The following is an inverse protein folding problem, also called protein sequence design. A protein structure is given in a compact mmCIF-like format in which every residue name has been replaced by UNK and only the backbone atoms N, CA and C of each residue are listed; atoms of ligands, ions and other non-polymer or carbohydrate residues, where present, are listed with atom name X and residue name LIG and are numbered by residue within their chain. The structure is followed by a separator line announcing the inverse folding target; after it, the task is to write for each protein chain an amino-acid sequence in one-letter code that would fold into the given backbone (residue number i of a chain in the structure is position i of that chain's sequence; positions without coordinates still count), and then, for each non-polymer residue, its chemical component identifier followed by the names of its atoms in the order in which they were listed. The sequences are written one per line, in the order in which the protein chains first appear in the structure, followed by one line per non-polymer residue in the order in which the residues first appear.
data_IF_060298969157
#
_entry.id   IF_060298969157
#
_cell.length_a   1.000
_cell.length_b   1.000
_cell.length_c   1.000
_cell.angle_alpha   90.00
_cell.angle_beta   90.00
_cell.angle_gamma   90.00
#
_symmetry.space_group_name_H-M   'P 1'
#
loop_
_entity.id
_entity.type
_entity.pdbx_description
1 polymer ?
#
# COMPACT_ATOMS: atom_id res chain seq x y z
N UNK A 1 -3.57 31.80 -28.73
CA UNK A 1 -4.67 31.71 -29.47
C UNK A 1 -4.56 30.44 -29.86
N UNK A 2 -6.04 29.63 -30.23
CA UNK A 2 -6.84 28.52 -29.87
C UNK A 2 -7.42 27.76 -28.77
N UNK A 3 -7.75 28.02 -28.39
CA UNK A 3 -8.73 27.03 -27.39
C UNK A 3 -10.10 27.29 -27.38
N UNK A 4 -11.15 27.26 -28.88
CA UNK A 4 -12.53 27.93 -28.81
C UNK A 4 -13.19 27.74 -29.67
N UNK A 5 -12.89 26.62 -30.30
CA UNK A 5 -13.70 26.02 -31.37
C UNK A 5 -14.52 25.09 -31.36
N UNK A 6 -15.36 24.32 -29.93
CA UNK A 6 -16.00 23.04 -29.92
C UNK A 6 -17.43 23.43 -28.79
N UNK A 7 -17.43 25.22 -28.64
CA UNK A 7 -18.47 25.34 -27.75
C UNK A 7 -19.41 26.14 -28.63
N UNK A 8 -19.80 26.03 -29.99
CA UNK A 8 -20.76 26.67 -30.63
C UNK A 8 -21.74 25.86 -31.68
N UNK A 9 -22.10 24.46 -31.11
CA UNK A 9 -22.72 23.34 -31.76
C UNK A 9 -23.79 22.32 -30.67
N UNK A 10 -24.47 23.06 -29.88
CA UNK A 10 -25.40 22.42 -29.01
C UNK A 10 -27.38 22.96 -29.27
N UNK A 11 -28.38 22.84 -30.00
CA UNK A 11 -29.62 23.96 -30.09
C UNK A 11 -30.15 23.28 -28.69
N UNK A 12 -31.07 24.21 -27.79
CA UNK A 12 -31.27 24.56 -26.78
C UNK A 12 -32.62 23.77 -27.46
N UNK A 13 -33.07 22.65 -26.59
CA UNK A 13 -34.69 22.19 -26.78
C UNK A 13 -34.94 21.93 -25.40
N UNK A 14 -36.48 23.35 -25.23
CA UNK A 14 -36.99 23.81 -24.65
C UNK A 14 -37.76 22.45 -24.10
N UNK A 15 -37.92 21.86 -22.59
CA UNK A 15 -38.73 21.14 -22.44
C UNK A 15 -39.74 21.24 -22.14
N UNK A 16 -41.22 21.26 -22.57
CA UNK A 16 -42.37 22.04 -21.56
C UNK A 16 -43.04 21.35 -20.17
N UNK A 17 -43.52 22.30 -19.60
CA UNK A 17 -43.80 22.29 -18.13
C UNK A 17 -45.09 21.16 -17.98
N UNK A 18 -44.65 20.62 -17.32
CA UNK A 18 -45.95 19.21 -16.84
C UNK A 18 -46.07 20.66 -15.39
N UNK A 19 -47.53 20.83 -15.05
CA UNK A 19 -47.93 20.71 -13.63
C UNK A 19 -47.97 19.36 -13.44
N UNK A 20 -47.40 19.34 -11.47
CA UNK A 20 -47.78 18.10 -10.85
C UNK A 20 -48.51 18.56 -9.92
N UNK A 21 -50.34 17.88 -10.05
CA UNK A 21 -51.32 17.62 -9.07
C UNK A 21 -50.68 17.37 -8.26
N UNK A 22 -51.46 17.79 -7.02
CA UNK A 22 -51.30 17.13 -5.04
C UNK A 22 -51.90 16.14 -5.05
N UNK A 23 -50.82 15.12 -4.59
CA UNK A 23 -50.92 13.39 -4.34
C UNK A 23 -51.49 13.72 -2.84
N UNK A 24 -52.43 13.82 -2.18
CA UNK A 24 -53.57 13.50 -1.04
C UNK A 24 -52.59 12.48 -0.20
N UNK A 25 -52.13 12.63 0.42
CA UNK A 25 -51.38 11.36 1.44
C UNK A 25 -52.21 9.74 1.50
N UNK A 26 -51.13 8.81 1.53
CA UNK A 26 -51.55 7.82 2.35
C UNK A 26 -50.24 7.31 2.79
N UNK A 27 -50.51 7.64 4.38
CA UNK A 27 -49.45 7.14 5.66
C UNK A 27 -49.62 5.42 5.36
N UNK A 28 -48.76 4.65 5.32
CA UNK A 28 -48.96 3.36 5.27
C UNK A 28 -47.84 3.29 6.83
N UNK A 29 -48.71 2.62 7.99
CA UNK A 29 -47.34 2.05 9.01
C UNK A 29 -46.80 0.95 8.95
N UNK A 30 -45.39 1.72 9.02
CA UNK A 30 -44.42 0.35 8.78
C UNK A 30 -43.19 0.61 8.81
N UNK A 31 -42.89 1.64 10.36
CA UNK A 31 -41.83 1.94 10.77
C UNK A 31 -40.52 0.59 10.78
N UNK A 32 -39.76 0.69 9.75
CA UNK A 32 -38.40 -0.09 10.26
C UNK A 32 -37.90 1.77 10.01
N UNK A 33 -37.34 1.84 11.55
CA UNK A 33 -36.50 2.83 11.80
C UNK A 33 -34.88 2.39 11.30
N UNK A 34 -34.49 2.89 10.34
CA UNK A 34 -33.50 2.82 10.01
C UNK A 34 -32.40 3.34 11.11
N UNK A 35 -31.80 2.44 11.95
CA UNK A 35 -31.07 2.98 13.26
C UNK A 35 -29.84 3.62 12.39
N UNK A 36 -30.07 5.32 11.76
CA UNK A 36 -29.53 5.61 12.20
C UNK A 36 -28.70 6.09 13.47
N UNK A 37 -27.54 5.49 13.47
CA UNK A 37 -26.77 5.81 14.68
C UNK A 37 -26.33 7.46 14.31
N UNK A 38 -26.89 8.29 15.24
CA UNK A 38 -26.70 9.62 15.30
C UNK A 38 -25.47 9.71 15.89
N UNK A 39 -24.02 10.32 15.10
CA UNK A 39 -22.67 10.04 15.61
C UNK A 39 -22.02 11.41 16.20
N UNK A 40 -22.95 12.04 17.10
CA UNK A 40 -22.55 12.64 18.03
C UNK A 40 -22.53 12.12 19.76
N UNK A 41 -21.40 11.78 20.09
CA UNK A 41 -21.52 12.17 21.08
C UNK A 41 -20.18 12.51 21.47
N UNK A 42 -19.92 13.29 22.97
CA UNK A 42 -19.34 14.61 23.33
C UNK A 42 -17.80 13.94 23.60
N UNK A 43 -17.15 13.20 23.45
CA UNK A 43 -16.08 12.94 23.72
C UNK A 43 -15.26 12.29 21.89
N UNK A 44 -13.94 12.53 22.08
CA UNK A 44 -13.01 12.22 21.12
C UNK A 44 -13.47 11.06 19.96
N UNK A 45 -14.32 10.27 20.37
CA UNK A 45 -14.62 8.87 19.48
C UNK A 45 -14.41 8.87 17.95
N UNK A 46 -13.68 8.21 17.47
CA UNK A 46 -13.21 7.87 16.30
C UNK A 46 -14.35 7.18 15.88
N UNK A 47 -14.90 7.22 14.14
CA UNK A 47 -16.06 6.75 14.00
C UNK A 47 -15.41 5.38 13.12
N UNK A 48 -14.12 5.27 12.62
CA UNK A 48 -13.46 4.07 12.60
C UNK A 48 -12.12 4.29 12.79
N UNK A 49 -11.38 3.09 13.24
CA UNK A 49 -10.06 2.51 13.43
C UNK A 49 -9.55 1.59 12.53
N UNK A 50 -8.59 1.65 11.66
CA UNK A 50 -8.28 0.91 10.90
C UNK A 50 -6.68 0.35 11.66
N UNK A 51 -6.87 -0.64 11.44
CA UNK A 51 -5.71 -1.88 12.50
C UNK A 51 -4.72 -2.15 10.90
N UNK A 52 -3.87 -1.66 10.97
CA UNK A 52 -2.44 -2.27 9.50
C UNK A 52 -2.49 -0.95 8.49
N UNK A 53 -1.26 -0.09 8.20
CA UNK A 53 -1.17 0.39 7.41
C UNK A 53 -0.78 0.21 6.17
N UNK A 54 -1.20 -0.89 5.26
CA UNK A 54 -0.89 -1.49 4.14
C UNK A 54 -1.75 -1.44 2.92
N UNK A 55 -1.75 -1.92 2.21
CA UNK A 55 -2.74 -1.26 0.62
C UNK A 55 -4.20 -1.08 0.83
N UNK A 56 -4.42 -2.63 1.93
CA UNK A 56 -5.74 -2.51 2.21
C UNK A 56 -6.46 -1.39 3.01
N UNK A 57 -5.48 -1.32 3.97
CA UNK A 57 -5.44 -0.12 5.36
C UNK A 57 -5.50 0.96 4.96
N UNK A 58 -4.11 1.54 4.67
CA UNK A 58 -4.15 2.88 4.12
C UNK A 58 -5.13 3.22 3.14
N UNK A 59 -5.68 2.44 2.11
CA UNK A 59 -6.82 3.21 1.08
C UNK A 59 -8.01 3.31 1.68
N UNK A 60 -8.39 1.98 2.80
CA UNK A 60 -9.39 2.31 3.35
C UNK A 60 -9.73 3.36 4.57
N UNK A 61 -8.68 3.78 4.99
CA UNK A 61 -8.72 4.33 6.24
C UNK A 61 -9.03 6.22 5.23
N UNK A 62 -8.02 6.35 4.00
CA UNK A 62 -8.19 7.56 3.18
C UNK A 62 -9.62 7.66 2.38
N UNK A 63 -10.69 6.54 2.47
CA UNK A 63 -11.47 6.12 1.67
C UNK A 63 -13.03 6.91 2.97
N UNK A 64 -12.87 6.38 4.30
CA UNK A 64 -13.52 6.75 4.88
C UNK A 64 -13.59 8.00 5.73
N UNK A 65 -12.41 8.36 5.36
CA UNK A 65 -12.28 9.95 5.73
C UNK A 65 -12.38 10.72 4.79
N UNK A 66 -12.57 10.47 3.43
CA UNK A 66 -13.71 11.08 2.22
C UNK A 66 -14.72 10.50 2.25
N UNK A 67 -15.70 10.23 2.82
CA UNK A 67 -16.76 9.65 3.15
C UNK A 67 -16.94 10.82 4.51
N UNK A 68 -16.21 11.26 5.30
CA UNK A 68 -16.48 11.97 6.21
C UNK A 68 -16.33 11.59 7.43
N UNK A 69 -16.06 10.17 7.72
CA UNK A 69 -15.42 9.65 8.67
C UNK A 69 -14.56 10.31 9.67
N UNK A 70 -14.50 9.90 11.08
CA UNK A 70 -13.35 10.99 11.92
C UNK A 70 -12.59 9.31 11.93
N UNK A 71 -11.35 8.98 11.60
CA UNK A 71 -10.68 7.77 11.04
C UNK A 71 -9.19 8.08 11.46
N UNK A 72 -8.82 6.94 12.55
CA UNK A 72 -7.52 6.85 12.56
C UNK A 72 -7.08 5.48 12.10
N UNK A 73 -5.70 5.33 11.48
CA UNK A 73 -5.34 4.47 11.58
C UNK A 73 -3.65 3.91 12.46
N UNK A 74 -3.87 2.81 12.83
CA UNK A 74 -2.92 1.96 13.89
C UNK A 74 -1.48 1.33 12.87
N UNK A 75 -0.51 1.65 12.70
CA UNK A 75 0.69 1.26 12.13
C UNK A 75 1.88 0.82 12.97
N UNK A 76 2.17 -0.38 13.15
CA UNK A 76 3.48 -0.93 14.68
C UNK A 76 4.79 -0.35 13.45
N UNK A 77 5.17 -0.29 12.17
CA UNK A 77 5.97 -0.58 11.55
C UNK A 77 6.53 1.27 11.41
N UNK A 78 7.31 1.72 11.40
CA UNK A 78 8.59 3.00 11.14
C UNK A 78 7.65 4.00 10.20
N UNK A 79 7.09 3.11 8.74
CA UNK A 79 6.61 3.65 7.59
C UNK A 79 4.94 2.89 7.39
N UNK A 80 4.66 3.91 6.90
CA UNK A 80 2.88 3.12 5.74
C UNK A 80 3.25 2.45 4.65
N UNK A 81 2.33 1.81 4.03
CA UNK A 81 2.36 1.37 3.01
C UNK A 81 2.41 -0.41 3.04
N UNK A 82 2.48 -1.49 4.36
CA UNK A 82 2.87 -2.23 4.85
C UNK A 82 3.51 -3.04 4.12
N UNK A 83 3.54 -4.42 4.04
CA UNK A 83 4.70 -5.81 3.39
C UNK A 83 4.67 -5.11 2.04
N UNK A 84 3.63 -4.92 1.34
CA UNK A 84 3.72 -4.39 -0.38
C UNK A 84 4.80 -3.03 -0.96
N UNK A 85 4.57 -2.15 -0.13
CA UNK A 85 5.31 -0.94 0.25
C UNK A 85 6.72 -1.11 0.65
N UNK A 86 6.95 -2.02 1.89
CA UNK A 86 8.20 -1.73 2.18
C UNK A 86 9.23 -2.70 1.73
N UNK A 87 8.27 -4.41 1.80
CA UNK A 87 9.59 -5.62 1.66
C UNK A 87 8.67 -6.60 0.74
N UNK A 88 8.24 -5.90 -0.15
CA UNK A 88 6.95 -6.70 -0.88
C UNK A 88 7.06 -6.06 -2.67
N UNK A 89 5.97 -5.72 -3.09
CA UNK A 89 5.84 -4.99 -4.26
C UNK A 89 7.10 -4.41 -5.02
N UNK A 90 6.71 -2.89 -4.23
CA UNK A 90 7.58 -1.86 -4.99
C UNK A 90 9.39 -1.89 -4.80
N UNK A 91 10.16 -2.61 -3.99
CA UNK A 91 11.19 -3.06 -3.86
C UNK A 91 11.31 -3.94 -4.85
N UNK A 92 10.83 -5.28 -5.07
CA UNK A 92 10.81 -6.15 -6.11
C UNK A 92 11.08 -5.61 -7.37
N UNK A 93 9.48 -5.18 -7.99
CA UNK A 93 10.01 -4.28 -8.89
C UNK A 93 10.91 -3.28 -9.52
N UNK A 94 11.27 -2.50 -8.48
CA UNK A 94 12.62 -1.76 -8.60
C UNK A 94 13.64 -2.42 -9.06
N UNK A 95 13.97 -3.74 -8.30
CA UNK A 95 14.88 -4.61 -8.79
C UNK A 95 15.06 -5.31 -10.25
N UNK A 96 13.55 -5.78 -10.41
CA UNK A 96 13.21 -6.76 -11.34
C UNK A 96 13.85 -5.91 -12.50
N UNK A 97 13.20 -4.38 -12.50
CA UNK A 97 13.65 -3.29 -13.42
C UNK A 97 15.33 -3.45 -13.44
N UNK A 98 15.85 -2.92 -12.70
CA UNK A 98 17.35 -2.76 -12.48
C UNK A 98 17.90 -3.60 -13.03
N UNK A 99 17.83 -5.04 -12.62
CA UNK A 99 18.49 -6.24 -13.03
C UNK A 99 18.13 -6.45 -14.45
N UNK A 100 17.00 -6.24 -14.96
CA UNK A 100 16.46 -6.31 -16.75
C UNK A 100 17.42 -5.50 -17.69
N UNK A 101 17.24 -4.34 -17.08
CA UNK A 101 18.26 -3.01 -18.24
C UNK A 101 19.49 -3.99 -17.86
N UNK A 102 20.18 -3.98 -16.63
CA UNK A 102 21.48 -4.41 -16.44
C UNK A 102 21.56 -6.16 -17.89
N UNK A 103 20.60 -6.98 -17.74
CA UNK A 103 20.96 -7.80 -18.75
C UNK A 103 20.41 -7.68 -19.97
N UNK A 104 19.92 -6.76 -20.11
CA UNK A 104 20.03 -5.87 -21.78
C UNK A 104 21.41 -5.29 -22.23
N UNK A 105 21.83 -4.44 -21.46
CA UNK A 105 22.93 -4.06 -21.73
C UNK A 105 24.13 -4.81 -21.66
N UNK A 106 24.21 -5.95 -20.74
CA UNK A 106 25.45 -6.70 -20.63
C UNK A 106 25.29 -7.86 -21.06
N UNK A 107 24.36 -8.55 -21.80
CA UNK A 107 24.25 -9.36 -22.90
C UNK A 107 24.06 -8.60 -24.53
N UNK A 108 23.64 -9.29 -25.43
CA UNK A 108 23.62 -9.05 -26.89
C UNK A 108 22.30 -7.99 -27.34
N UNK A 109 21.28 -8.46 -26.70
CA UNK A 109 20.42 -7.53 -27.26
C UNK A 109 20.20 -6.14 -27.19
N UNK A 110 21.08 -5.34 -26.68
CA UNK A 110 21.19 -3.95 -27.32
C UNK A 110 21.53 -4.00 -28.51
N UNK A 111 23.12 -4.46 -28.45
CA UNK A 111 23.74 -4.62 -29.79
C UNK A 111 22.82 -5.06 -30.84
N UNK A 112 21.96 -6.43 -31.19
CA UNK A 112 21.01 -6.97 -31.91
C UNK A 112 20.49 -5.32 -32.62
N UNK A 113 19.81 -4.81 -31.18
CA UNK A 113 19.36 -3.67 -31.88
C UNK A 113 19.94 -2.21 -32.33
N UNK A 114 21.14 -2.09 -32.36
CA UNK A 114 21.92 -0.94 -33.24
C UNK A 114 22.62 -0.01 -31.96
N UNK A 115 22.19 -0.70 -30.31
CA UNK A 115 22.86 0.40 -29.18
C UNK A 115 24.28 -0.39 -28.71
N UNK A 116 25.11 0.17 -29.48
CA UNK A 116 26.42 -0.15 -28.86
C UNK A 116 26.71 0.74 -27.46
N UNK A 117 27.39 -0.50 -26.59
CA UNK A 117 27.62 -0.01 -24.98
C UNK A 117 28.60 -0.88 -24.16
N UNK A 118 30.00 -0.73 -24.05
CA UNK A 118 30.91 -1.29 -23.54
C UNK A 118 31.19 -0.78 -22.25
N UNK A 119 31.78 -1.68 -21.72
CA UNK A 119 32.51 -1.68 -20.10
C UNK A 119 31.48 -1.42 -19.00
N UNK A 120 30.02 -1.85 -19.01
CA UNK A 120 28.73 -2.23 -18.06
C UNK A 120 29.41 -3.47 -17.04
N UNK A 121 29.34 -2.25 -15.62
CA UNK A 121 29.44 -3.40 -14.69
C UNK A 121 27.92 -2.86 -13.84
N UNK A 122 28.42 -3.67 -12.95
CA UNK A 122 27.41 -3.83 -11.74
C UNK A 122 27.78 -2.99 -10.79
N UNK A 123 26.94 -1.68 -10.25
CA UNK A 123 27.11 -1.01 -8.78
C UNK A 123 25.95 -1.36 -8.28
N UNK A 124 25.47 -2.73 -7.37
CA UNK A 124 24.60 -3.09 -6.62
C UNK A 124 24.88 -2.03 -5.56
N UNK A 125 25.62 -1.57 -4.84
CA UNK A 125 25.14 -0.11 -3.89
C UNK A 125 23.80 0.63 -4.51
N UNK A 126 24.70 1.34 -5.77
CA UNK A 126 24.23 2.20 -6.18
C UNK A 126 22.29 1.83 -6.82
N UNK A 127 22.60 0.45 -7.59
CA UNK A 127 21.02 -0.33 -7.45
C UNK A 127 20.04 -0.62 -6.25
N UNK A 128 20.71 -0.54 -5.09
CA UNK A 128 19.94 -0.57 -3.41
C UNK A 128 19.81 0.86 -3.51
N UNK A 129 20.22 1.83 -3.52
CA UNK A 129 19.92 2.85 -3.23
C UNK A 129 19.36 3.43 -3.75
N UNK A 130 18.56 3.37 -5.27
CA UNK A 130 17.67 3.78 -6.00
C UNK A 130 15.94 2.55 -5.63
N UNK A 131 16.37 1.63 -5.89
CA UNK A 131 15.82 0.72 -4.85
C UNK A 131 15.02 1.17 -3.44
N UNK A 132 15.76 1.52 -2.63
CA UNK A 132 15.13 2.45 -1.10
C UNK A 132 14.93 3.97 -1.23
N UNK A 133 15.65 4.71 -2.39
CA UNK A 133 14.10 5.82 -2.69
C UNK A 133 13.30 5.93 -3.44
N UNK A 134 13.42 5.05 -4.14
CA UNK A 134 11.78 4.76 -4.16
C UNK A 134 10.37 4.18 -3.58
N UNK A 135 11.33 2.98 -2.76
CA UNK A 135 10.42 2.81 -1.17
C UNK A 135 9.77 4.37 -0.41
N UNK A 136 11.59 5.24 -0.20
CA UNK A 136 11.37 6.53 0.99
C UNK A 136 9.90 7.45 -0.01
N UNK A 137 9.95 7.79 -1.17
CA UNK A 137 9.25 8.43 -2.01
C UNK A 137 7.90 7.96 -1.89
N UNK A 138 7.83 6.78 -2.28
CA UNK A 138 5.92 6.39 -1.76
C UNK A 138 6.10 6.47 -0.63
N UNK A 139 6.32 6.00 0.40
CA UNK A 139 6.29 5.76 1.80
C UNK A 139 6.17 7.55 2.29
N UNK A 140 6.58 8.33 1.72
CA UNK A 140 6.42 9.45 1.95
C UNK A 140 5.02 10.43 1.49
N UNK A 141 4.93 9.76 0.21
CA UNK A 141 3.60 10.08 -0.65
C UNK A 141 2.28 9.57 0.41
N UNK A 142 2.12 8.57 0.92
CA UNK A 142 0.96 8.00 1.97
C UNK A 142 1.36 8.75 3.33
N UNK A 143 2.21 9.17 4.00
CA UNK A 143 1.82 9.73 4.61
C UNK A 143 1.54 11.94 4.61
N UNK A 144 1.93 12.14 3.62
CA UNK A 144 0.94 13.61 2.75
C UNK A 144 -0.41 13.08 2.95
N UNK A 145 -0.77 11.87 1.96
CA UNK A 145 -2.56 11.54 1.57
C UNK A 145 -2.82 11.58 3.12
N UNK A 146 -2.39 10.85 4.15
CA UNK A 146 -2.98 11.18 5.33
C UNK A 146 -3.11 12.67 6.03
N UNK A 147 -2.28 13.47 5.99
CA UNK A 147 -2.48 14.50 5.98
C UNK A 147 -3.92 14.90 5.62
N UNK A 148 -3.20 15.25 4.64
CA UNK A 148 -4.33 15.76 3.15
C UNK A 148 -5.70 15.49 3.28
N UNK A 149 -6.29 14.23 3.62
CA UNK A 149 -7.70 13.50 4.34
C UNK A 149 -7.64 13.43 5.77
N UNK A 150 -7.07 14.33 6.33
CA UNK A 150 -7.51 14.37 7.74
C UNK A 150 -7.57 13.12 8.42
N UNK A 151 -6.57 12.33 8.08
CA UNK A 151 -6.41 10.80 9.16
C UNK A 151 -5.40 10.74 9.56
N UNK A 152 -5.94 10.43 11.22
CA UNK A 152 -5.28 10.70 12.91
C UNK A 152 -4.07 8.90 12.08
N UNK A 153 -2.93 9.50 12.10
CA UNK A 153 -2.05 8.22 11.91
C UNK A 153 -1.27 8.22 13.71
N UNK A 154 -1.07 6.85 14.36
CA UNK A 154 -0.93 6.69 15.53
C UNK A 154 -0.12 5.28 14.94
N UNK A 155 1.42 5.81 15.47
CA UNK A 155 2.39 4.66 15.30
C UNK A 155 2.40 3.51 16.30
N UNK A 156 1.84 2.26 16.29
CA UNK A 156 2.08 1.32 17.65
C UNK A 156 1.26 0.03 17.18
N UNK A 157 1.14 -0.96 18.41
CA UNK A 157 0.51 -2.56 17.87
C UNK A 157 -0.74 -2.29 18.23
N UNK A 158 -1.69 -1.95 17.08
CA UNK A 158 -3.22 -2.33 17.79
C UNK A 158 -3.19 -3.61 18.81
N UNK A 159 -4.12 -3.33 19.58
CA UNK A 159 -5.04 -4.29 19.94
C UNK A 159 -6.31 -4.18 20.43
N UNK A 160 -7.46 -4.83 19.87
CA UNK A 160 -8.72 -5.03 20.32
C UNK A 160 -8.76 -5.01 21.59
N UNK A 161 -9.35 -4.30 22.55
CA UNK A 161 -9.20 -4.50 24.08
C UNK A 161 -10.63 -4.50 24.35
N UNK A 162 -12.10 -4.11 23.66
CA UNK A 162 -13.12 -4.34 24.08
C UNK A 162 -13.99 -3.94 22.64
N UNK A 163 -15.11 -4.52 22.11
CA UNK A 163 -15.86 -4.15 21.08
C UNK A 163 -15.92 -3.12 20.28
N UNK A 164 -15.59 -1.60 20.77
CA UNK A 164 -15.73 -0.59 20.45
C UNK A 164 -14.26 0.49 21.14
N UNK A 165 -13.32 -0.37 21.10
CA UNK A 165 -11.83 0.02 21.75
C UNK A 165 -11.09 -0.52 21.27
N UNK A 166 -10.04 0.21 20.47
CA UNK A 166 -8.78 -0.17 20.40
C UNK A 166 -7.26 0.39 21.29
N UNK A 167 -6.37 -0.17 21.70
CA UNK A 167 -5.17 0.28 22.22
C UNK A 167 -4.10 0.07 21.06
N UNK A 168 -3.81 1.19 21.39
CA UNK A 168 -1.99 1.21 20.43
C UNK A 168 -1.16 1.00 21.68
N UNK A 169 -0.19 0.16 21.43
CA UNK A 169 1.10 -0.18 22.27
C UNK A 169 1.85 0.50 21.57
N UNK A 170 2.95 1.40 21.94
CA UNK A 170 3.90 2.01 21.64
C UNK A 170 5.33 1.59 21.55
N UNK A 171 6.32 1.46 21.25
CA UNK A 171 7.83 1.42 21.17
C UNK A 171 8.38 1.40 22.48
N UNK A 172 8.01 2.53 22.91
CA UNK A 172 8.49 3.53 24.74
C UNK A 172 7.65 2.83 25.89
N UNK A 173 6.73 1.64 25.19
CA UNK A 173 6.48 1.04 26.64
C UNK A 173 5.17 1.49 27.00
N UNK A 174 4.97 2.93 26.42
CA UNK A 174 3.25 3.88 26.49
C UNK A 174 2.16 3.17 25.86
N UNK A 175 0.99 3.68 26.05
CA UNK A 175 -0.37 3.19 25.49
C UNK A 175 -1.25 4.25 25.49
N UNK A 176 -1.72 3.99 24.15
CA UNK A 176 -2.72 5.06 23.83
C UNK A 176 -4.39 4.41 23.40
N UNK A 177 -5.12 4.36 23.91
CA UNK A 177 -6.42 3.90 23.84
C UNK A 177 -7.42 4.70 22.77
N UNK A 178 -8.17 4.01 22.47
CA UNK A 178 -8.99 4.66 21.27
C UNK A 178 -10.45 4.10 20.67
N UNK A 179 -11.30 5.04 21.31
CA UNK A 179 -12.62 4.89 21.14
C UNK A 179 -13.10 4.44 19.94
N UNK A 180 -13.72 4.04 19.54
CA UNK A 180 -14.75 3.70 18.32
C UNK A 180 -15.63 2.97 18.11
N UNK A 181 -16.20 3.47 16.94
CA UNK A 181 -17.68 2.58 16.70
C UNK A 181 -17.79 1.68 15.66
N UNK A 182 -16.59 1.87 14.80
CA UNK A 182 -16.07 0.48 13.98
C UNK A 182 -14.85 -0.19 13.86
N UNK A 183 -14.25 -1.03 14.01
CA UNK A 183 -13.20 -1.33 13.82
C UNK A 183 -12.63 -2.07 12.33
N UNK A 184 -11.78 -1.84 11.50
CA UNK A 184 -11.50 -2.27 10.26
C UNK A 184 -10.11 -3.66 10.32
N UNK A 185 -9.87 -4.80 10.55
CA UNK A 185 -8.82 -5.71 10.54
C UNK A 185 -7.74 -5.09 9.14
N UNK A 186 -7.19 -5.26 9.25
CA UNK A 186 -6.51 -5.28 8.28
C UNK A 186 -4.51 -5.59 7.99
N UNK A 187 -3.89 -5.96 8.59
CA UNK A 187 -3.10 -6.06 9.40
C UNK A 187 -2.34 -7.24 8.72
N UNK A 188 -2.67 -7.50 7.40
CA UNK A 188 -1.46 -8.44 6.30
C UNK A 188 -1.46 -9.47 6.99
N UNK A 189 -0.06 -9.86 6.59
CA UNK A 189 0.26 -11.47 6.15
C UNK A 189 1.97 -11.15 6.64
N UNK A 190 2.16 -12.34 6.77
CA UNK A 190 3.75 -12.63 7.27
C UNK A 190 4.46 -14.03 6.23
N UNK A 191 5.87 -14.31 6.33
CA UNK A 191 6.50 -15.10 5.71
C UNK A 191 5.91 -16.96 6.48
N UNK A 192 5.88 -17.49 5.84
CA UNK A 192 5.40 -18.99 6.47
C UNK A 192 6.75 -19.72 6.78
N UNK A 193 6.83 -20.26 8.00
CA UNK A 193 8.19 -20.69 8.41
C UNK A 193 8.04 -21.79 7.96
N UNK A 194 9.48 -22.64 7.27
CA UNK A 194 9.79 -23.75 6.90
C UNK A 194 10.30 -24.82 7.80
N UNK A 195 9.65 -25.89 8.26
CA UNK A 195 10.05 -26.41 9.28
C UNK A 195 11.55 -27.49 9.13
N UNK A 196 11.81 -26.82 10.25
CA UNK A 196 13.60 -27.55 10.21
C UNK A 196 14.47 -26.84 9.28
N UNK A 197 14.21 -25.62 9.08
CA UNK A 197 15.33 -24.91 8.42
C UNK A 197 14.62 -23.39 9.20
N UNK A 198 15.70 -22.39 9.99
CA UNK A 198 15.43 -21.26 10.65
C UNK A 198 16.03 -20.44 9.93
N UNK A 199 15.52 -19.32 9.16
CA UNK A 199 15.83 -17.79 8.65
C UNK A 199 16.66 -16.68 9.84
N UNK A 200 17.71 -16.78 9.33
CA UNK A 200 18.75 -15.60 9.72
C UNK A 200 19.15 -14.61 9.40
N UNK A 201 18.43 -14.36 8.09
CA UNK A 201 17.91 -13.10 7.58
C UNK A 201 20.10 -12.87 7.00
N UNK A 202 20.60 -13.69 7.00
CA UNK A 202 22.22 -13.41 6.36
C UNK A 202 22.59 -14.42 5.79
N UNK A 203 22.69 -15.76 6.01
CA UNK A 203 22.89 -16.42 4.80
C UNK A 203 21.68 -17.49 4.16
N UNK A 204 20.26 -17.48 5.40
CA UNK A 204 19.00 -18.35 5.06
C UNK A 204 18.08 -17.30 5.20
N UNK A 205 18.09 -16.53 3.97
CA UNK A 205 17.09 -15.29 4.09
C UNK A 205 15.66 -15.36 3.69
N UNK A 206 14.59 -14.97 4.07
CA UNK A 206 12.79 -14.51 3.68
C UNK A 206 13.05 -14.16 2.28
N UNK A 207 12.16 -13.43 1.97
CA UNK A 207 11.91 -12.17 0.74
C UNK A 207 12.55 -11.03 1.21
N UNK A 208 12.33 -10.77 2.59
CA UNK A 208 12.93 -9.16 3.43
C UNK A 208 14.17 -9.67 3.15
N UNK A 209 15.16 -10.71 3.72
CA UNK A 209 16.41 -10.66 3.07
C UNK A 209 17.12 -10.53 1.91
N UNK A 210 16.31 -10.97 0.74
CA UNK A 210 17.02 -11.27 0.05
C UNK A 210 16.38 -10.07 -0.65
N UNK A 211 15.85 -8.87 -0.64
CA UNK A 211 15.80 -8.05 -1.22
C UNK A 211 16.89 -7.06 -1.03
N UNK A 212 17.80 -7.19 -0.06
CA UNK A 212 18.64 -6.27 0.58
C UNK A 212 19.92 -6.74 0.84
N UNK A 213 20.14 -7.88 -0.22
CA UNK A 213 21.67 -8.73 0.03
C UNK A 213 22.81 -7.84 -0.53
N UNK A 214 23.66 -7.80 0.23
CA UNK A 214 25.03 -6.54 0.20
C UNK A 214 26.01 -7.46 -0.97
N UNK A 215 25.74 -8.14 -1.54
CA UNK A 215 26.77 -9.20 -2.57
C UNK A 215 25.83 -9.54 -3.58
N UNK A 216 26.33 -10.07 -4.83
CA UNK A 216 25.72 -10.86 -5.23
C UNK A 216 25.98 -12.72 -5.05
N UNK A 217 25.29 -13.55 -4.71
CA UNK A 217 25.56 -14.75 -4.04
C UNK A 217 26.21 -15.48 -5.15
N UNK A 218 27.56 -16.14 -4.84
CA UNK A 218 28.21 -17.21 -5.18
C UNK A 218 27.26 -17.78 -6.12
N UNK A 219 25.95 -18.67 -5.42
CA UNK A 219 25.08 -19.69 -5.82
C UNK A 219 24.08 -19.25 -4.93
N UNK A 220 22.80 -19.05 -5.45
CA UNK A 220 21.27 -18.68 -4.49
C UNK A 220 21.16 -19.92 -4.85
N UNK A 221 20.13 -20.79 -3.87
CA UNK A 221 19.06 -22.03 -3.93
C UNK A 221 18.06 -21.33 -3.27
N UNK A 222 16.61 -21.90 -4.32
CA UNK A 222 15.15 -20.66 -3.87
C UNK A 222 14.63 -22.20 -3.89
N UNK A 223 14.40 -22.22 -2.18
CA UNK A 223 12.91 -22.97 -1.92
C UNK A 223 11.43 -22.57 -2.24
N UNK A 224 11.14 -22.94 -3.18
CA UNK A 224 9.31 -22.50 -3.73
C UNK A 224 9.53 -21.87 -4.83
N UNK A 225 9.16 -22.25 -5.69
CA UNK A 225 9.10 -21.66 -7.53
C UNK A 225 7.58 -21.33 -7.53
N UNK A 226 6.99 -20.48 -6.55
CA UNK A 226 6.04 -19.15 -6.35
C UNK A 226 6.52 -18.13 -6.98
N UNK A 227 5.72 -17.06 -7.23
CA UNK A 227 5.70 -15.91 -8.19
C UNK A 227 6.90 -14.92 -6.96
N UNK A 228 7.08 -15.11 -6.11
CA UNK A 228 8.26 -14.57 -5.57
C UNK A 228 9.55 -15.32 -5.37
N UNK A 229 9.72 -16.56 -5.07
CA UNK A 229 10.63 -17.24 -6.03
C UNK A 229 11.26 -17.19 -7.13
N UNK A 230 10.40 -17.10 -8.07
CA UNK A 230 10.40 -16.64 -9.67
C UNK A 230 11.25 -15.48 -9.47
N UNK A 231 10.51 -14.11 -9.55
CA UNK A 231 10.55 -12.76 -9.10
C UNK A 231 12.60 -12.59 -8.76
N UNK A 232 12.35 -13.10 -7.21
CA UNK A 232 13.72 -12.70 -7.08
C UNK A 232 15.08 -13.54 -7.20
N UNK A 233 14.78 -15.25 -7.65
CA UNK A 233 15.10 -15.69 -8.69
C UNK A 233 15.92 -15.15 -9.75
N UNK A 234 14.91 -14.65 -10.66
CA UNK A 234 15.15 -13.81 -12.05
C UNK A 234 16.20 -12.71 -11.80
N UNK A 235 15.95 -12.22 -10.43
CA UNK A 235 16.81 -10.63 -10.37
C UNK A 235 18.15 -11.07 -10.01
N UNK A 236 18.27 -12.15 -9.29
CA UNK A 236 19.82 -12.25 -9.27
C UNK A 236 20.41 -13.47 -9.82
N UNK A 237 20.05 -14.10 -10.52
CA UNK A 237 20.39 -14.58 -12.04
C UNK A 237 20.67 -13.78 -13.06
N UNK A 238 19.72 -12.27 -12.74
CA UNK A 238 20.66 -11.40 -14.00
C UNK A 238 21.62 -10.84 -13.62
N UNK A 239 21.83 -10.96 -12.21
CA UNK A 239 22.83 -9.76 -11.90
C UNK A 239 24.23 -10.93 -11.39
N UNK A 240 24.55 -12.04 -12.18
CA UNK A 240 25.48 -12.95 -12.11
C UNK A 240 25.04 -14.32 -11.33
N UNK A 241 24.39 -14.16 -10.38
CA UNK A 241 24.22 -15.10 -9.25
C UNK A 241 23.58 -16.66 -9.99
N UNK A 242 24.22 -18.19 -9.97
CA UNK A 242 23.61 -19.29 -10.85
C UNK A 242 22.20 -19.61 -9.50
N UNK A 243 21.59 -19.86 -10.20
CA UNK A 243 20.24 -19.97 -9.49
C UNK A 243 19.43 -21.49 -9.88
#
# INVERSE_FOLDING_TARGET
MQSNLWAKLIPALRAPSLQRSACTGIVLPGVQTSHHRNYSSSAEEQDLVVIGGGPGGYVAAIKAAQLGLKTTCIEKNDTLGGTCLNVGCIPSKALLHNSHLYHLAHSNDFKNRGIEVDNVRLNLQKLMEQKSSAVKALTGGIAHLFKQNKVTHIQGHGKITAKNEVTALKRDGSSQVVKTKNILIATGSEVTPFAGIEVDEDTIVSSTGALSLKKVPEKLVVIGAGVIGLELGSVWSRLGSPV
#
